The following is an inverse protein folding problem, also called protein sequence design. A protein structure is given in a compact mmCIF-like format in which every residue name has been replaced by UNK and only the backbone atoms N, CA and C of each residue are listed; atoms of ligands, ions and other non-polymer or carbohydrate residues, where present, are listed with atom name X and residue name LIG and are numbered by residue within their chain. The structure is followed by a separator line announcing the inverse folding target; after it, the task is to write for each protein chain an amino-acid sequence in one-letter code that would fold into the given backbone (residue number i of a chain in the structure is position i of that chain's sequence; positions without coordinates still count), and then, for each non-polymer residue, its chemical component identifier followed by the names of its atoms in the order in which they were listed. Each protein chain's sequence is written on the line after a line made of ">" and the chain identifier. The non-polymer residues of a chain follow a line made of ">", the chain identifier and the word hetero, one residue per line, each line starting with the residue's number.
data_IF_439983565567
#
_entry.id   IF_439983565567
#
_cell.length_a   1.000
_cell.length_b   1.000
_cell.length_c   1.000
_cell.angle_alpha   90.00
_cell.angle_beta   90.00
_cell.angle_gamma   90.00
#
_symmetry.space_group_name_H-M   'P 1'
#
loop_
_entity.id
_entity.type
_entity.pdbx_description
1 polymer ?
#
# COMPACT_ATOMS: atom_id res chain seq x y z
N UNK A 1 -4.03 6.57 21.79
CA UNK A 1 -4.56 5.34 21.45
C UNK A 1 -5.78 5.66 20.86
N UNK A 2 -5.18 5.54 18.98
CA UNK A 2 -6.17 5.80 18.23
C UNK A 2 -6.93 4.13 18.10
N UNK A 3 -8.50 4.27 18.34
CA UNK A 3 -9.17 3.17 18.10
C UNK A 3 -9.21 2.74 16.82
N UNK A 4 -8.68 1.12 16.61
CA UNK A 4 -8.40 -0.05 15.71
C UNK A 4 -10.15 0.51 15.26
N UNK A 5 -10.33 1.43 14.24
CA UNK A 5 -11.90 1.32 13.52
C UNK A 5 -12.55 -0.18 13.26
N UNK A 6 -13.39 -0.66 13.96
CA UNK A 6 -13.87 -1.51 13.96
C UNK A 6 -14.52 -1.59 12.01
N UNK A 7 -14.42 -2.68 11.89
CA UNK A 7 -15.17 -3.37 10.32
C UNK A 7 -16.77 -2.54 10.48
N UNK A 8 -17.46 -3.09 11.71
CA UNK A 8 -18.75 -2.41 11.50
C UNK A 8 -19.04 -1.00 11.59
N UNK A 9 -17.91 -0.08 12.47
CA UNK A 9 -17.99 1.74 12.28
C UNK A 9 -17.95 1.67 10.60
N UNK A 10 -16.63 1.22 10.42
CA UNK A 10 -16.17 1.59 8.99
C UNK A 10 -17.52 0.78 7.87
N UNK A 11 -18.23 0.18 7.97
CA UNK A 11 -19.21 -0.02 7.46
C UNK A 11 -20.72 0.96 7.56
N UNK A 12 -21.21 1.16 9.05
CA UNK A 12 -21.47 2.35 8.87
C UNK A 12 -21.60 3.72 8.13
N UNK A 13 -20.19 4.28 8.35
CA UNK A 13 -19.37 5.16 7.74
C UNK A 13 -19.99 5.20 5.86
N UNK A 14 -19.70 4.03 5.46
CA UNK A 14 -19.63 3.84 4.14
C UNK A 14 -21.24 3.85 4.15
N UNK A 15 -22.40 3.18 4.44
CA UNK A 15 -23.82 3.14 4.21
C UNK A 15 -23.90 4.96 4.46
N UNK A 16 -23.69 5.74 5.32
CA UNK A 16 -24.07 6.57 5.24
C UNK A 16 -23.29 7.89 4.42
N UNK A 17 -21.92 7.54 3.57
CA UNK A 17 -21.53 8.34 2.43
C UNK A 17 -22.60 7.91 1.10
N UNK A 18 -22.69 6.89 1.31
CA UNK A 18 -23.90 6.30 -0.17
C UNK A 18 -25.53 6.47 0.19
N UNK A 19 -25.47 6.79 0.94
CA UNK A 19 -27.17 7.12 1.71
C UNK A 19 -27.21 8.56 0.99
N UNK A 20 -26.67 9.42 1.51
CA UNK A 20 -26.49 10.62 1.71
C UNK A 20 -26.14 10.97 0.29
N UNK A 21 -25.32 10.28 -0.61
CA UNK A 21 -25.14 10.96 -2.11
C UNK A 21 -25.93 10.26 -2.90
N UNK A 22 -26.11 8.94 -2.85
CA UNK A 22 -27.06 8.31 -3.65
C UNK A 22 -28.46 7.91 -3.40
N UNK A 23 -29.95 8.53 -3.72
CA UNK A 23 -30.89 8.93 -3.43
C UNK A 23 -31.48 7.13 -3.39
N UNK A 24 -30.92 6.66 -4.95
CA UNK A 24 -31.56 5.29 -5.73
C UNK A 24 -30.90 4.13 -4.88
N UNK A 25 -29.76 3.95 -4.07
CA UNK A 25 -29.64 2.97 -3.15
C UNK A 25 -30.40 2.59 -2.17
N UNK A 26 -30.81 1.39 -2.42
CA UNK A 26 -31.61 0.97 -1.20
C UNK A 26 -30.08 -0.18 -0.70
N UNK A 27 -30.11 0.01 1.14
CA UNK A 27 -29.39 -0.71 1.55
C UNK A 27 -29.91 -1.94 2.11
N UNK A 28 -29.89 -3.05 1.59
CA UNK A 28 -30.08 -4.93 1.53
C UNK A 28 -30.07 -4.96 3.43
N UNK A 29 -29.38 -4.04 3.91
CA UNK A 29 -28.57 -4.81 5.29
C UNK A 29 -28.92 -6.56 5.29
N UNK A 30 -28.22 -6.69 3.69
CA UNK A 30 -28.07 -8.41 3.20
C UNK A 30 -26.10 -8.76 3.65
N UNK A 31 -26.35 -10.14 3.56
CA UNK A 31 -24.68 -11.03 4.51
C UNK A 31 -23.75 -10.20 2.98
N UNK A 32 -24.52 -10.12 2.15
CA UNK A 32 -23.77 -9.95 0.90
C UNK A 32 -23.13 -8.30 0.73
N UNK A 33 -23.70 -7.50 1.37
CA UNK A 33 -23.55 -5.63 1.52
C UNK A 33 -22.31 -5.59 2.43
N UNK A 34 -22.33 -6.25 3.20
CA UNK A 34 -21.17 -6.76 4.41
C UNK A 34 -19.68 -7.37 3.92
N UNK A 35 -20.60 -8.46 3.24
CA UNK A 35 -19.55 -8.55 2.51
C UNK A 35 -18.35 -8.25 1.43
N UNK A 36 -18.96 -7.61 0.90
CA UNK A 36 -18.34 -6.47 -0.21
C UNK A 36 -17.64 -5.11 0.78
N UNK A 37 -18.44 -4.77 1.77
CA UNK A 37 -17.79 -3.55 2.40
C UNK A 37 -16.61 -4.33 3.14
N UNK A 38 -16.36 -5.83 4.08
CA UNK A 38 -15.30 -5.87 4.81
C UNK A 38 -13.75 -6.07 3.43
N UNK A 39 -14.55 -6.69 2.42
CA UNK A 39 -13.27 -6.44 1.30
C UNK A 39 -12.81 -5.58 1.10
N UNK A 40 -13.63 -3.75 1.10
CA UNK A 40 -13.01 -2.81 0.66
C UNK A 40 -11.67 -2.28 2.33
N UNK A 41 -12.35 -3.27 3.13
CA UNK A 41 -11.98 -2.73 4.49
C UNK A 41 -10.74 -3.51 4.54
N UNK A 42 -10.53 -4.73 4.36
CA UNK A 42 -9.51 -5.40 4.18
C UNK A 42 -8.73 -4.73 3.20
N UNK A 43 -8.53 -3.84 2.43
CA UNK A 43 -7.75 -3.21 1.06
C UNK A 43 -7.42 -2.41 1.72
N UNK A 44 -8.30 -1.27 2.56
CA UNK A 44 -8.07 -0.13 3.39
C UNK A 44 -8.56 0.75 2.35
N UNK A 45 -9.71 0.55 1.99
CA UNK A 45 -9.95 1.80 0.94
C UNK A 45 -10.71 2.68 2.30
N UNK A 46 -10.89 4.10 2.02
CA UNK A 46 -11.10 4.40 2.62
C UNK A 46 -12.92 4.81 2.49
N UNK A 47 -13.86 5.36 3.32
CA UNK A 47 -15.09 5.53 2.98
C UNK A 47 -15.23 6.52 1.76
N UNK A 48 -14.71 7.89 1.46
CA UNK A 48 -14.56 8.36 1.11
C UNK A 48 -14.09 8.49 -0.96
N UNK A 49 -13.06 7.42 -0.52
CA UNK A 49 -12.83 6.64 -2.26
C UNK A 49 -13.52 5.93 -2.39
N UNK A 50 -14.62 5.22 -1.97
CA UNK A 50 -15.98 4.56 -2.04
C UNK A 50 -16.65 5.38 -2.84
N UNK A 51 -16.59 6.27 -2.19
CA UNK A 51 -18.03 7.58 -2.81
C UNK A 51 -17.57 7.73 -3.92
N UNK A 52 -16.04 8.72 -3.92
CA UNK A 52 -15.33 8.75 -5.87
C UNK A 52 -15.55 8.19 -6.57
N UNK A 53 -15.34 6.59 -6.73
CA UNK A 53 -15.31 5.48 -6.92
C UNK A 53 -16.30 5.44 -8.02
N UNK A 54 -17.73 5.52 -7.37
CA UNK A 54 -18.97 5.27 -7.25
C UNK A 54 -19.93 6.67 -8.10
N UNK A 55 -19.34 8.28 -8.10
CA UNK A 55 -19.73 9.08 -8.78
C UNK A 55 -18.94 8.84 -9.83
N UNK A 56 -17.95 8.44 -10.07
CA UNK A 56 -16.91 8.65 -11.56
C UNK A 56 -17.82 7.75 -12.44
N UNK A 57 -17.74 6.08 -11.78
CA UNK A 57 -18.45 5.45 -12.25
C UNK A 57 -19.81 5.65 -13.17
N UNK A 58 -20.78 6.23 -12.49
CA UNK A 58 -22.01 6.70 -12.51
C UNK A 58 -21.93 7.53 -13.89
N UNK A 59 -21.16 8.48 -13.85
CA UNK A 59 -20.67 9.83 -14.90
C UNK A 59 -19.75 9.05 -15.99
N UNK A 60 -19.45 8.23 -16.04
CA UNK A 60 -18.67 6.95 -17.19
C UNK A 60 -19.81 6.61 -18.07
N UNK A 61 -20.78 6.19 -17.10
CA UNK A 61 -21.82 5.21 -17.52
C UNK A 61 -21.68 3.78 -17.13
N UNK A 62 -20.31 3.58 -16.45
CA UNK A 62 -20.05 2.53 -16.11
C UNK A 62 -20.70 1.52 -14.88
N UNK A 63 -21.42 2.26 -13.89
CA UNK A 63 -22.42 1.95 -12.93
C UNK A 63 -23.80 2.55 -13.68
N UNK A 64 -24.42 1.54 -13.04
CA UNK A 64 -25.82 1.98 -13.28
C UNK A 64 -26.65 2.58 -12.57
N UNK A 65 -27.35 3.58 -12.50
CA UNK A 65 -27.71 4.13 -11.00
C UNK A 65 -28.52 3.29 -10.16
N UNK A 66 -28.86 2.10 -9.98
CA UNK A 66 -29.52 1.33 -9.21
C UNK A 66 -28.85 0.36 -9.14
N UNK A 67 -27.30 0.60 -8.61
CA UNK A 67 -26.47 -0.50 -8.51
C UNK A 67 -26.47 -1.38 -7.26
N UNK A 68 -26.26 -2.56 -6.99
CA UNK A 68 -25.79 -3.07 -6.35
C UNK A 68 -24.35 -2.97 -5.66
N UNK A 69 -24.21 -3.04 -4.46
CA UNK A 69 -22.55 -3.08 -3.82
C UNK A 69 -21.76 -4.50 -4.32
N UNK A 70 -22.41 -5.37 -4.79
CA UNK A 70 -21.90 -6.53 -5.41
C UNK A 70 -21.42 -6.20 -6.71
N UNK A 71 -22.46 -5.85 -7.62
CA UNK A 71 -21.96 -5.35 -8.93
C UNK A 71 -20.95 -4.25 -8.95
N UNK A 72 -20.56 -3.87 -8.12
CA UNK A 72 -19.36 -2.35 -8.28
C UNK A 72 -18.34 -3.10 -7.58
N UNK A 73 -18.08 -4.02 -6.25
CA UNK A 73 -17.38 -4.76 -5.98
C UNK A 73 -15.72 -4.57 -6.47
N UNK A 74 -15.73 -4.75 -7.49
CA UNK A 74 -14.37 -4.76 -8.66
C UNK A 74 -14.50 -4.02 -9.00
N UNK A 75 -15.12 -3.07 -9.79
CA UNK A 75 -15.15 -1.28 -9.82
C UNK A 75 -14.24 -0.83 -8.98
N UNK A 76 -14.97 -0.40 -7.77
CA UNK A 76 -14.50 0.12 -6.42
C UNK A 76 -12.57 0.00 -6.26
N UNK A 77 -12.58 -1.69 -6.09
CA UNK A 77 -11.28 -2.53 -6.17
C UNK A 77 -10.56 -1.53 -7.01
N UNK A 78 -10.59 -1.91 -8.39
CA UNK A 78 -9.65 -1.65 -9.47
C UNK A 78 -9.02 0.10 -9.16
N UNK A 79 -10.53 0.42 -9.29
CA UNK A 79 -10.58 2.02 -9.23
C UNK A 79 -9.25 2.39 -8.15
N UNK A 80 -9.76 2.06 -6.97
CA UNK A 80 -8.31 2.41 -5.74
C UNK A 80 -7.24 2.01 -6.13
N UNK A 81 -7.25 0.61 -6.93
CA UNK A 81 -5.71 0.58 -7.03
C UNK A 81 -5.18 1.11 -7.88
N UNK A 82 -5.73 1.65 -9.20
CA UNK A 82 -5.61 2.63 -9.37
C UNK A 82 -4.30 3.89 -9.60
N UNK A 83 -5.77 4.66 -8.42
CA UNK A 83 -5.42 5.71 -7.78
C UNK A 83 -4.27 5.60 -6.69
N UNK A 84 -4.09 4.51 -6.19
CA UNK A 84 -3.29 4.72 -5.57
C UNK A 84 -2.15 4.28 -5.67
N UNK A 85 -1.70 3.74 -7.09
CA UNK A 85 -0.68 3.35 -7.91
C UNK A 85 -0.21 4.88 -8.68
N UNK A 86 -1.04 5.70 -8.68
CA UNK A 86 -0.54 7.01 -9.45
C UNK A 86 0.24 7.98 -8.47
N UNK A 87 -1.06 8.03 -7.22
CA UNK A 87 -0.16 8.69 -6.22
C UNK A 87 0.79 8.30 -6.06
N UNK A 88 1.12 6.86 -5.97
CA UNK A 88 2.49 6.51 -5.67
C UNK A 88 3.89 7.00 -6.85
N UNK A 89 3.27 6.67 -8.03
CA UNK A 89 4.10 7.16 -9.00
C UNK A 89 4.50 8.85 -9.01
N UNK A 90 3.55 9.74 -8.74
CA UNK A 90 4.13 10.90 -8.71
C UNK A 90 4.83 11.03 -7.26
N UNK A 91 4.28 10.84 -6.26
CA UNK A 91 5.71 10.47 -5.28
C UNK A 91 6.90 10.04 -5.50
N UNK A 92 7.14 9.15 -6.57
CA UNK A 92 8.28 8.71 -6.77
C UNK A 92 9.09 9.71 -7.53
N UNK A 93 8.23 10.41 -8.14
CA UNK A 93 9.19 11.24 -9.01
C UNK A 93 9.38 12.69 -8.58
N UNK A 94 8.84 12.85 -7.60
CA UNK A 94 8.57 14.13 -6.83
C UNK A 94 9.93 13.78 -5.63
N UNK A 95 9.97 12.43 -5.29
CA UNK A 95 10.44 12.01 -3.92
C UNK A 95 11.86 12.41 -3.50
N UNK A 96 12.46 12.93 -4.32
CA UNK A 96 14.30 13.54 -4.35
C UNK A 96 14.61 15.22 -4.58
N UNK A 97 13.57 15.26 -5.12
CA UNK A 97 12.95 16.77 -5.53
C UNK A 97 12.97 17.80 -3.89
N UNK A 98 12.13 17.05 -3.33
CA UNK A 98 11.61 17.35 -1.92
C UNK A 98 12.61 17.72 -0.59
N UNK A 99 12.43 19.06 -0.14
CA UNK A 99 13.67 19.59 0.61
C UNK A 99 12.92 19.29 2.14
N UNK A 100 11.51 19.01 1.81
CA UNK A 100 10.94 19.18 3.94
C UNK A 100 11.06 17.80 3.81
N UNK A 101 11.99 17.66 4.96
CA UNK A 101 11.47 15.80 5.68
C UNK A 101 9.64 15.49 5.76
N UNK A 102 8.73 16.12 6.43
CA UNK A 102 7.74 15.80 6.44
C UNK A 102 6.69 15.33 5.32
N UNK A 103 7.18 15.89 4.18
CA UNK A 103 6.58 15.69 2.81
C UNK A 103 7.49 14.42 2.37
N UNK A 104 8.51 13.94 2.51
CA UNK A 104 8.80 12.97 2.37
C UNK A 104 8.61 11.91 3.15
N UNK A 105 8.27 11.90 3.81
CA UNK A 105 7.42 11.05 5.21
C UNK A 105 5.74 10.79 4.24
N UNK A 106 5.36 11.70 3.86
CA UNK A 106 3.81 11.59 3.37
C UNK A 106 3.96 10.63 2.13
N UNK A 107 4.93 10.91 0.91
CA UNK A 107 5.71 10.65 -0.36
C UNK A 107 5.82 9.08 -0.08
N UNK A 108 6.51 9.09 1.04
CA UNK A 108 7.11 7.63 1.57
C UNK A 108 5.81 6.35 2.04
N UNK A 109 4.98 7.08 2.87
CA UNK A 109 3.69 6.44 3.06
C UNK A 109 2.76 6.33 2.11
N UNK A 110 2.54 6.87 1.31
CA UNK A 110 2.23 6.74 -0.10
C UNK A 110 2.52 5.39 -0.95
N UNK A 111 3.56 5.57 -1.22
CA UNK A 111 4.71 4.67 -2.12
C UNK A 111 4.64 3.02 -1.25
N UNK A 112 4.45 3.39 0.00
CA UNK A 112 4.30 1.98 0.57
C UNK A 112 2.87 1.55 0.56
N UNK A 113 2.03 2.07 0.68
CA UNK A 113 0.63 1.89 0.80
C UNK A 113 0.28 1.16 -0.22
N UNK A 114 0.84 1.83 -1.34
CA UNK A 114 0.75 1.79 -2.48
C UNK A 114 1.13 -0.16 -3.29
N UNK A 115 2.49 0.00 -2.52
CA UNK A 115 3.16 -1.48 -2.85
C UNK A 115 2.29 -2.89 -1.64
N UNK A 116 1.76 -2.43 -0.84
CA UNK A 116 0.82 -3.02 0.41
C UNK A 116 -0.04 -3.12 -0.68
N UNK A 117 -1.34 -2.61 -1.08
CA UNK A 117 -1.77 -2.75 -1.99
C UNK A 117 -1.80 -3.76 -3.36
N UNK A 118 -0.64 -3.27 -3.98
CA UNK A 118 0.01 -4.22 -5.14
C UNK A 118 -0.74 -6.06 -4.89
N UNK A 119 0.02 -5.77 -3.45
CA UNK A 119 0.46 -7.48 -2.73
C UNK A 119 -0.63 -7.79 -2.15
N UNK A 120 -1.88 -7.29 -2.30
CA UNK A 120 -2.97 -7.87 -1.21
C UNK A 120 -2.94 -7.63 -0.09
N UNK A 121 -1.66 -6.70 0.74
CA UNK A 121 -1.72 -7.17 2.25
C UNK A 121 -2.90 -6.01 2.67
N UNK A 122 -3.24 -6.39 4.19
CA UNK A 122 -4.44 -5.83 4.96
C UNK A 122 -3.39 -5.11 6.21
N UNK A 123 -3.05 -5.59 6.17
CA UNK A 123 -2.04 -5.00 7.80
C UNK A 123 -0.90 -3.59 7.26
N UNK A 124 -1.65 -2.34 7.29
CA UNK A 124 -1.42 -0.88 7.06
C UNK A 124 -0.42 -0.65 7.65
N UNK A 125 -0.06 -1.07 8.80
CA UNK A 125 0.49 -0.49 10.64
C UNK A 125 2.22 0.19 9.49
N UNK A 126 3.01 -0.32 8.94
CA UNK A 126 3.93 0.22 8.64
C UNK A 126 4.02 1.74 7.92
N UNK A 127 2.78 1.60 7.47
CA UNK A 127 2.50 3.20 6.95
C UNK A 127 1.97 3.98 7.68
N UNK A 128 1.05 3.42 8.76
CA UNK A 128 1.12 4.16 9.98
C UNK A 128 2.08 4.71 10.88
N UNK A 129 2.88 3.63 11.25
CA UNK A 129 4.04 3.68 11.86
C UNK A 129 4.65 5.17 11.02
N UNK A 130 4.95 5.15 9.58
CA UNK A 130 5.91 5.88 8.89
C UNK A 130 5.41 6.99 9.20
N UNK A 131 3.73 7.61 9.10
CA UNK A 131 3.37 8.37 9.11
C UNK A 131 3.97 9.36 10.69
N UNK A 132 3.65 8.70 11.63
CA UNK A 132 3.94 8.83 12.71
C UNK A 132 5.05 9.62 13.20
N UNK A 133 6.29 8.96 12.35
CA UNK A 133 7.43 9.72 12.23
C UNK A 133 7.56 11.45 12.02
N UNK A 134 6.22 12.23 11.54
CA UNK A 134 6.31 13.51 11.17
C UNK A 134 5.83 14.26 12.59
N UNK A 135 5.98 13.82 13.78
CA UNK A 135 5.66 13.67 15.20
C UNK A 135 6.98 13.67 16.07
N UNK A 136 8.05 13.32 15.49
CA UNK A 136 9.41 13.22 16.35
C UNK A 136 10.48 14.42 16.27
N UNK A 137 10.81 15.21 17.12
CA UNK A 137 11.72 16.17 16.61
C UNK A 137 12.83 16.27 16.75
N UNK A 138 13.50 14.82 16.17
CA UNK A 138 15.29 14.52 16.37
C UNK A 138 15.36 13.88 14.54
N UNK A 139 15.63 13.99 13.69
CA UNK A 139 16.08 14.20 12.34
C UNK A 139 17.10 12.67 12.68
N UNK A 140 17.74 12.14 13.32
CA UNK A 140 18.10 11.24 13.48
C UNK A 140 17.70 9.66 14.17
N UNK A 141 16.88 10.32 14.89
CA UNK A 141 15.70 8.93 15.17
C UNK A 141 14.33 8.94 14.24
N UNK A 142 14.33 9.55 13.09
CA UNK A 142 13.47 9.51 12.08
C UNK A 142 14.61 8.65 11.19
N UNK A 143 15.54 8.75 10.88
CA UNK A 143 16.02 8.43 10.29
C UNK A 143 16.60 6.54 10.36
N UNK A 144 16.74 6.59 11.81
CA UNK A 144 17.24 5.22 12.17
C UNK A 144 15.84 4.42 12.21
N UNK A 145 14.22 4.94 12.47
CA UNK A 145 13.18 4.65 12.69
C UNK A 145 12.90 3.89 11.06
N UNK A 146 13.46 5.05 10.09
CA UNK A 146 12.72 4.67 8.94
C UNK A 146 13.87 3.85 8.18
N UNK A 147 15.26 3.39 8.71
CA UNK A 147 15.98 2.34 8.37
C UNK A 147 15.68 0.83 9.04
N UNK A 148 14.75 1.07 9.59
CA UNK A 148 14.49 -0.34 10.70
C UNK A 148 12.71 -0.71 10.28
N UNK A 149 12.09 0.45 9.93
CA UNK A 149 10.78 0.12 8.85
C UNK A 149 11.09 -0.33 7.45
N UNK A 150 12.32 0.10 6.63
CA UNK A 150 12.43 -0.28 5.57
C UNK A 150 12.71 -1.66 5.77
N UNK A 151 13.59 -2.59 6.33
CA UNK A 151 14.51 -3.46 6.61
C UNK A 151 12.34 -4.26 7.32
N UNK A 152 11.80 -4.17 7.58
CA UNK A 152 10.78 -4.50 7.91
C UNK A 152 9.92 -4.55 6.66
N UNK A 153 9.76 -3.57 6.26
CA UNK A 153 8.51 -3.65 4.99
C UNK A 153 9.49 -4.25 3.54
N UNK A 154 10.70 -4.40 3.10
CA UNK A 154 11.38 -5.25 1.97
C UNK A 154 11.18 -6.76 2.86
N UNK A 155 10.99 -7.21 4.30
CA UNK A 155 10.73 -8.68 4.52
C UNK A 155 9.49 -8.90 3.86
N UNK A 156 8.36 -7.92 4.42
CA UNK A 156 7.19 -8.16 3.77
C UNK A 156 7.26 -8.46 2.76
N UNK A 157 7.36 -7.74 1.40
CA UNK A 157 7.39 -7.59 0.32
C UNK A 157 8.39 -8.71 -0.21
N UNK A 158 9.53 -9.19 0.31
CA UNK A 158 9.79 -10.78 -0.03
C UNK A 158 9.16 -11.39 0.07
N UNK A 159 8.50 -12.11 1.60
CA UNK A 159 7.58 -13.01 1.75
C UNK A 159 6.43 -13.05 0.72
N UNK A 160 5.77 -11.71 0.10
CA UNK A 160 3.48 -11.59 -0.55
C UNK A 160 4.55 -11.25 -2.04
N UNK A 161 5.48 -11.20 -2.67
CA UNK A 161 6.06 -11.19 -3.60
C UNK A 161 6.11 -12.24 -4.46
N UNK A 162 4.94 -12.17 -5.99
CA UNK A 162 5.34 -13.21 -7.05
C UNK A 162 6.96 -13.20 -7.43
N UNK A 163 7.74 -12.27 -7.21
CA UNK A 163 8.76 -11.55 -7.99
C UNK A 163 9.44 -12.10 -7.43
N UNK A 164 9.80 -12.94 -6.00
CA UNK A 164 11.09 -12.85 -5.17
C UNK A 164 11.41 -13.97 -5.31
N UNK A 165 11.03 -15.42 -5.78
CA UNK A 165 11.50 -16.42 -6.61
C UNK A 165 12.59 -15.52 -7.77
N UNK A 166 12.01 -14.93 -8.46
CA UNK A 166 12.83 -14.46 -9.86
C UNK A 166 14.23 -14.05 -8.96
N UNK A 167 13.62 -13.02 -8.42
CA UNK A 167 15.06 -12.02 -7.40
C UNK A 167 16.27 -12.66 -7.29
N UNK A 168 15.70 -14.45 -6.02
CA UNK A 168 16.63 -14.79 -5.80
C UNK A 168 17.41 -15.83 -6.66
N UNK A 169 17.07 -16.37 -7.77
CA UNK A 169 17.24 -16.47 -8.72
C UNK A 169 18.50 -16.14 -9.51
N UNK A 170 18.05 -14.76 -9.80
CA UNK A 170 19.46 -13.84 -10.72
C UNK A 170 20.02 -13.57 -8.91
N UNK A 171 19.92 -13.10 -8.05
CA UNK A 171 21.31 -13.29 -7.26
C UNK A 171 22.02 -14.72 -6.88
N UNK A 172 21.55 -15.69 -7.09
CA UNK A 172 21.92 -16.75 -7.19
C UNK A 172 22.98 -17.00 -8.31
N UNK A 173 22.90 -16.99 -9.57
CA UNK A 173 23.33 -16.57 -10.65
C UNK A 173 24.44 -15.43 -10.60
N UNK A 174 24.23 -14.41 -9.58
CA UNK A 174 25.19 -13.02 -9.79
C UNK A 174 26.42 -14.12 -9.06
N UNK A 175 26.07 -14.18 -7.93
CA UNK A 175 27.39 -14.80 -6.67
C UNK A 175 27.67 -16.46 -7.06
N UNK A 176 27.31 -17.12 -8.15
CA UNK A 176 27.66 -18.68 -8.52
C UNK A 176 29.24 -18.43 -8.39
N UNK A 177 30.27 -17.74 -9.42
CA UNK A 177 31.23 -16.98 -9.48
C UNK A 177 32.28 -16.86 -8.11
N UNK A 178 31.64 -16.19 -7.09
CA UNK A 178 32.15 -15.74 -6.29
C UNK A 178 31.86 -16.66 -5.19
N UNK A 179 31.13 -17.81 -5.30
CA UNK A 179 30.68 -18.60 -4.04
C UNK A 179 31.46 -19.41 -3.80
N UNK A 180 32.83 -19.50 -4.20
CA UNK A 180 33.54 -20.46 -3.99
C UNK A 180 34.98 -19.65 -3.24
N UNK A 181 35.18 -18.73 -3.88
CA UNK A 181 36.44 -17.95 -2.94
C UNK A 181 36.04 -16.67 -1.82
N UNK A 182 34.76 -16.53 -1.90
CA UNK A 182 34.53 -15.70 -0.90
C UNK A 182 33.77 -16.77 0.45
N UNK A 183 33.83 -15.44 1.80
CA UNK A 183 33.54 -16.13 3.13
C UNK A 183 31.63 -16.62 2.97
N UNK A 184 30.88 -17.60 3.79
CA UNK A 184 29.90 -18.43 3.44
C UNK A 184 28.67 -17.41 4.10
N UNK A 185 29.34 -16.02 4.69
CA UNK A 185 28.39 -15.45 5.48
C UNK A 185 28.95 -14.31 4.80
N UNK A 186 29.11 -13.75 4.15
CA UNK A 186 29.79 -12.65 3.17
C UNK A 186 28.85 -12.79 1.68
N UNK A 187 28.74 -14.43 1.38
CA UNK A 187 27.86 -14.72 0.45
C UNK A 187 26.42 -14.79 0.63
N UNK A 188 26.07 -15.19 2.01
CA UNK A 188 24.77 -14.97 2.21
C UNK A 188 24.20 -13.31 2.52
N UNK A 189 25.23 -12.57 2.95
CA UNK A 189 24.53 -11.19 3.12
C UNK A 189 24.17 -10.65 1.53
N UNK A 190 25.94 -10.39 0.82
CA UNK A 190 25.56 -9.89 -0.31
C UNK A 190 23.76 -10.44 -0.78
N UNK A 191 23.94 -11.99 -0.95
CA UNK A 191 23.17 -12.30 -2.04
C UNK A 191 21.58 -11.83 -1.30
N UNK A 192 20.93 -11.59 0.29
CA UNK A 192 20.23 -10.77 0.88
C UNK A 192 20.12 -9.48 0.20
N UNK A 193 21.22 -8.85 0.30
CA UNK A 193 21.38 -7.42 -0.56
C UNK A 193 20.75 -7.23 -1.65
N UNK A 194 21.31 -8.31 -3.14
CA UNK A 194 20.98 -8.29 -3.97
C UNK A 194 19.15 -8.94 -4.34
N UNK A 195 18.55 -9.59 -3.34
CA UNK A 195 17.50 -9.70 -3.77
C UNK A 195 16.46 -8.61 -3.17
N UNK A 196 17.02 -7.96 -1.64
CA UNK A 196 16.62 -6.25 -1.51
C UNK A 196 16.43 -5.72 -3.00
N UNK A 197 17.60 -5.27 -3.60
CA UNK A 197 17.75 -4.14 -4.81
C UNK A 197 16.96 -4.75 -5.53
N UNK A 198 16.68 -6.14 -6.10
CA UNK A 198 15.96 -6.28 -7.15
C UNK A 198 14.36 -5.95 -6.65
N UNK A 199 14.12 -6.26 -5.78
CA UNK A 199 12.55 -5.76 -5.41
C UNK A 199 12.23 -4.60 -5.61
N UNK A 200 12.96 -3.99 -4.30
CA UNK A 200 13.25 -2.23 -4.49
C UNK A 200 12.82 -1.91 -6.19
N UNK A 201 13.52 -2.31 -6.92
CA UNK A 201 13.42 -1.74 -8.51
C UNK A 201 12.53 -2.14 -8.98
N UNK A 202 11.97 -3.51 -8.85
CA UNK A 202 10.86 -4.08 -9.37
C UNK A 202 9.61 -3.61 -8.90
N UNK A 203 9.30 -3.11 -7.65
CA UNK A 203 8.10 -2.38 -7.12
C UNK A 203 8.40 -0.30 -7.09
N UNK A 204 9.10 0.41 -7.03
CA UNK A 204 9.90 1.27 -6.93
C UNK A 204 9.80 1.58 -6.16
N UNK A 205 10.49 1.37 -5.05
CA UNK A 205 10.75 1.07 -3.55
C UNK A 205 12.00 1.91 -3.29
N UNK A 206 11.95 3.94 -3.39
CA UNK A 206 12.86 4.33 -2.87
C UNK A 206 13.79 3.89 -1.61
N UNK A 207 14.96 4.46 -1.15
CA UNK A 207 15.34 4.32 -0.17
C UNK A 207 14.81 4.66 1.08
N UNK A 208 14.60 4.88 1.94
CA UNK A 208 13.63 5.24 3.50
C UNK A 208 14.30 5.80 3.77
N UNK A 209 15.16 7.13 3.72
CA UNK A 209 15.76 8.40 3.81
C UNK A 209 15.23 9.70 3.58
N UNK A 210 14.89 10.57 4.52
CA UNK A 210 14.51 12.20 4.75
C UNK A 210 15.78 13.32 4.17
N UNK A 211 16.70 13.07 4.74
CA UNK A 211 18.31 13.67 4.27
C UNK A 211 18.22 13.30 2.50
#
# INVERSE_FOLDING_TARGET
>A
MDDIKSVEDYAKEVWECIKDHFDTYQWGGSSDDFAVIRDWYMIGIEPHYVLFAISEGLSQGKISPNFKLQDIREFVKNWYKKEAKEEAEEARKTFKEDNLPYNKIEKLARIVKSVLIELNISDFSIVDKIISLKNYPNLFEIEKSLADLEEEFLKIVERNSPKAKKCRKRAESLLKKYSFYWDKKIVKLTKRTLVKKCLRRVYGIPEFSIV
#
